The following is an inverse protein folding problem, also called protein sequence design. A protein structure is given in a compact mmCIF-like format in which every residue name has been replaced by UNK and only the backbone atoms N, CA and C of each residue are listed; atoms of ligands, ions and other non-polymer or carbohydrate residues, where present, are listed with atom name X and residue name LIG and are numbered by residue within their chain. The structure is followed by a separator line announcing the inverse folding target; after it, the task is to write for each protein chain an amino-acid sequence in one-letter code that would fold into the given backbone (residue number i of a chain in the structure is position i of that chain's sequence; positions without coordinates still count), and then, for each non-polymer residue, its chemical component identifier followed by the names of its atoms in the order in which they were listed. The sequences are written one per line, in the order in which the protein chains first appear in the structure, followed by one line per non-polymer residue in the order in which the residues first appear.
data_IF_603549676106
#
_entry.id   IF_603549676106
#
_cell.length_a   1.000
_cell.length_b   1.000
_cell.length_c   1.000
_cell.angle_alpha   90.00
_cell.angle_beta   90.00
_cell.angle_gamma   90.00
#
_symmetry.space_group_name_H-M   'P 1'
#
loop_
_entity.id
_entity.type
_entity.pdbx_description
1 polymer ?
#
# COMPACT_ATOMS: atom_id res chain seq x y z
N UNK A 1 -14.82 -46.90 6.92
CA UNK A 1 -12.94 -47.03 6.71
C UNK A 1 -12.68 -45.55 6.86
N UNK A 2 -11.48 -45.59 7.96
CA UNK A 2 -10.77 -44.22 8.05
C UNK A 2 -11.39 -42.63 7.93
N UNK A 3 -12.43 -42.23 9.22
CA UNK A 3 -11.95 -40.46 9.58
C UNK A 3 -10.72 -40.08 9.78
N UNK A 4 -9.93 -38.89 9.58
CA UNK A 4 -8.62 -38.09 9.84
C UNK A 4 -9.00 -37.92 10.69
N UNK A 5 -7.55 -37.83 12.03
CA UNK A 5 -7.39 -37.80 13.82
C UNK A 5 -7.58 -36.48 13.70
N UNK A 6 -8.21 -36.03 15.19
CA UNK A 6 -8.05 -35.00 16.13
C UNK A 6 -6.76 -34.86 16.36
N UNK A 7 -6.42 -33.69 17.14
CA UNK A 7 -4.96 -33.18 17.73
C UNK A 7 -5.00 -33.96 18.99
N UNK A 8 -4.37 -34.35 19.77
CA UNK A 8 -4.44 -34.36 20.96
C UNK A 8 -4.68 -33.39 22.25
N UNK A 9 -5.59 -33.54 23.20
CA UNK A 9 -5.11 -32.34 24.33
C UNK A 9 -4.26 -32.41 25.37
N UNK A 10 -3.49 -31.18 25.70
CA UNK A 10 -2.41 -31.18 26.58
C UNK A 10 -3.43 -30.51 28.33
N UNK A 11 -3.19 -31.62 29.06
CA UNK A 11 -3.24 -31.74 30.00
C UNK A 11 -3.16 -30.09 30.71
N UNK A 12 -4.09 -29.98 31.61
CA UNK A 12 -4.46 -28.52 32.28
C UNK A 12 -3.16 -29.18 33.83
N UNK A 13 -1.75 -28.41 33.96
CA UNK A 13 -1.02 -28.70 35.51
C UNK A 13 -1.99 -27.23 36.17
N UNK A 14 -2.47 -27.43 36.98
CA UNK A 14 -2.48 -26.85 37.84
C UNK A 14 -1.43 -26.58 39.00
N UNK A 15 -1.07 -25.38 39.39
CA UNK A 15 0.02 -25.30 40.41
C UNK A 15 -0.65 -24.24 41.10
N UNK A 16 -0.75 -24.74 42.53
CA UNK A 16 -1.10 -23.90 43.93
C UNK A 16 -0.21 -23.16 43.92
N UNK A 17 -0.84 -21.98 44.58
CA UNK A 17 -0.34 -21.44 46.28
C UNK A 17 1.16 -20.76 46.07
N UNK A 18 0.87 -19.30 45.66
CA UNK A 18 1.22 -18.65 47.54
C UNK A 18 2.69 -17.94 47.05
N UNK A 19 2.20 -16.23 47.13
CA UNK A 19 3.72 -15.64 47.35
C UNK A 19 3.44 -14.28 46.98
N UNK A 20 2.70 -13.45 47.32
CA UNK A 20 2.57 -11.71 47.48
C UNK A 20 4.79 -11.05 47.86
N UNK A 21 5.02 -10.87 47.01
CA UNK A 21 5.91 -10.02 46.96
C UNK A 21 5.94 -8.95 46.63
N UNK A 22 5.83 -7.64 46.74
CA UNK A 22 5.46 -6.28 45.75
C UNK A 22 7.17 -6.23 45.14
N UNK A 23 6.89 -5.66 43.83
CA UNK A 23 8.43 -5.56 43.06
C UNK A 23 8.12 -4.68 41.80
N UNK A 24 7.41 -3.58 42.66
CA UNK A 24 7.63 -2.04 41.15
C UNK A 24 9.09 -1.95 40.55
N UNK A 25 8.65 -3.40 39.63
CA UNK A 25 9.44 -3.49 38.19
C UNK A 25 9.06 -2.55 37.23
N UNK A 26 9.22 -0.95 37.60
CA UNK A 26 8.87 0.24 36.85
C UNK A 26 9.55 -0.14 35.44
N UNK A 27 8.89 0.06 34.13
CA UNK A 27 9.00 0.03 32.88
C UNK A 27 10.37 1.43 32.94
N UNK A 28 11.42 0.82 32.53
CA UNK A 28 12.49 1.70 32.79
C UNK A 28 12.36 2.10 31.08
N UNK A 29 11.12 3.25 30.72
CA UNK A 29 11.64 3.93 29.10
C UNK A 29 13.29 4.35 29.24
N UNK A 30 13.40 4.09 27.58
CA UNK A 30 14.86 4.57 27.19
C UNK A 30 15.02 5.87 26.56
N UNK A 31 13.44 6.45 26.77
CA UNK A 31 13.94 8.30 25.97
C UNK A 31 13.42 9.08 27.40
N UNK A 32 14.72 9.84 27.29
CA UNK A 32 14.48 10.79 28.46
C UNK A 32 13.30 11.23 28.76
N UNK A 33 13.02 11.58 29.70
CA UNK A 33 12.21 12.56 30.70
C UNK A 33 12.03 13.53 30.51
N UNK A 34 11.00 14.38 29.90
CA UNK A 34 11.46 16.07 29.98
C UNK A 34 11.30 16.71 31.54
N UNK A 35 12.60 17.13 31.95
CA UNK A 35 12.45 17.52 32.98
C UNK A 35 11.47 19.33 33.44
N UNK A 36 11.13 19.60 34.26
CA UNK A 36 9.88 20.26 34.30
C UNK A 36 10.33 21.86 33.68
N UNK A 37 9.95 22.50 33.03
CA UNK A 37 9.56 23.24 32.20
C UNK A 37 10.44 25.00 33.37
N UNK A 38 11.41 25.59 31.78
CA UNK A 38 11.85 26.81 32.45
C UNK A 38 11.29 27.80 30.77
N UNK A 39 10.62 28.93 30.97
CA UNK A 39 10.63 29.34 29.88
C UNK A 39 12.03 29.98 29.39
N UNK A 40 12.68 29.44 28.70
CA UNK A 40 14.40 30.05 28.41
C UNK A 40 13.52 31.08 26.73
N UNK A 41 13.52 32.09 27.35
CA UNK A 41 13.40 32.77 26.09
C UNK A 41 14.13 33.26 24.87
N UNK A 42 15.24 32.32 25.37
CA UNK A 42 16.17 31.95 23.40
C UNK A 42 15.33 30.72 23.03
N UNK A 43 14.37 29.89 23.71
CA UNK A 43 13.75 28.95 23.00
C UNK A 43 12.18 29.27 22.25
N UNK A 44 12.08 30.50 22.65
CA UNK A 44 10.64 31.35 21.93
C UNK A 44 11.18 32.01 20.47
N UNK A 45 12.23 32.22 20.60
CA UNK A 45 12.76 33.32 19.16
C UNK A 45 13.05 32.05 18.44
N UNK A 46 13.64 31.01 18.94
CA UNK A 46 14.24 29.28 18.16
C UNK A 46 12.87 29.06 17.13
N UNK A 47 11.79 28.70 18.10
CA UNK A 47 10.56 28.39 17.65
C UNK A 47 10.02 29.62 16.75
N UNK A 48 10.04 30.30 16.94
CA UNK A 48 9.31 31.69 16.13
C UNK A 48 9.85 31.17 14.36
N UNK A 49 11.04 31.52 14.65
CA UNK A 49 12.27 30.91 13.20
C UNK A 49 11.59 29.58 13.03
N UNK A 50 11.80 28.61 13.43
CA UNK A 50 11.17 27.65 13.00
C UNK A 50 9.56 27.44 12.14
N UNK A 51 8.68 27.99 13.05
CA UNK A 51 7.86 28.17 12.46
C UNK A 51 7.43 29.37 11.35
N UNK A 52 8.52 30.20 11.04
CA UNK A 52 8.15 31.17 10.03
C UNK A 52 9.30 30.04 8.60
N UNK A 53 10.51 29.33 9.32
CA UNK A 53 11.02 28.32 8.24
C UNK A 53 9.78 27.15 7.51
N UNK A 54 8.89 26.72 8.74
CA UNK A 54 8.02 25.73 7.84
C UNK A 54 6.95 26.49 7.19
N UNK A 55 6.48 27.70 7.60
CA UNK A 55 6.04 28.41 6.73
C UNK A 55 6.60 28.62 5.34
N UNK A 56 7.62 29.05 5.46
CA UNK A 56 7.89 29.38 3.77
C UNK A 56 8.11 27.83 3.30
N UNK A 57 8.49 26.87 3.46
CA UNK A 57 8.58 25.18 3.27
C UNK A 57 7.59 25.00 2.69
N UNK A 58 5.85 25.16 3.46
CA UNK A 58 4.50 25.10 3.31
C UNK A 58 4.48 25.91 1.74
N UNK A 59 4.71 27.08 1.52
CA UNK A 59 4.41 27.62 0.07
C UNK A 59 5.01 27.19 -0.68
N UNK A 60 6.52 27.13 -0.64
CA UNK A 60 7.07 26.28 -1.21
C UNK A 60 6.52 25.24 -1.98
N UNK A 61 5.99 24.70 -1.47
CA UNK A 61 5.17 22.80 -1.66
C UNK A 61 4.06 23.48 -2.02
N UNK A 62 3.48 24.16 -1.67
CA UNK A 62 1.90 24.55 -2.33
C UNK A 62 1.90 25.30 -3.91
N UNK A 63 3.31 25.78 -4.21
CA UNK A 63 4.09 26.54 -5.54
C UNK A 63 4.26 25.60 -6.75
N UNK A 64 4.88 24.46 -6.01
CA UNK A 64 5.69 22.76 -7.06
C UNK A 64 4.14 22.14 -7.26
N UNK A 65 3.03 22.09 -6.02
CA UNK A 65 1.64 21.12 -6.26
C UNK A 65 1.20 22.33 -6.96
N UNK A 66 0.87 23.48 -7.24
CA UNK A 66 0.32 24.31 -8.22
C UNK A 66 0.65 24.20 -9.68
N UNK A 67 2.22 24.46 -9.48
CA UNK A 67 2.96 24.03 -10.76
C UNK A 67 2.66 22.55 -11.75
N UNK A 68 2.52 21.24 -10.81
CA UNK A 68 2.10 20.34 -11.00
C UNK A 68 0.83 19.74 -11.84
N UNK A 69 -0.46 20.72 -11.35
CA UNK A 69 -1.36 20.60 -11.75
C UNK A 69 -1.58 21.15 -12.64
N UNK A 70 -0.72 22.77 -13.08
CA UNK A 70 -0.67 23.42 -13.96
C UNK A 70 -0.63 22.54 -15.38
N UNK A 71 0.65 21.58 -15.03
CA UNK A 71 1.02 20.99 -16.16
C UNK A 71 0.32 19.89 -16.42
N UNK A 72 -1.40 19.19 -15.93
CA UNK A 72 -1.81 18.68 -16.09
C UNK A 72 -1.84 17.30 -15.14
N UNK A 73 -0.80 17.41 -14.47
CA UNK A 73 -0.91 16.05 -13.51
C UNK A 73 -1.89 15.60 -12.67
N UNK A 74 -2.85 15.60 -12.88
CA UNK A 74 -4.12 15.15 -11.61
C UNK A 74 -3.94 13.70 -11.45
N UNK A 75 -4.50 13.01 -10.07
CA UNK A 75 -4.71 12.27 -10.16
C UNK A 75 -5.82 11.40 -10.37
N UNK A 76 -6.67 12.37 -11.25
CA UNK A 76 -8.08 11.57 -11.84
C UNK A 76 -7.68 11.37 -13.30
N UNK A 77 -7.06 12.35 -13.91
CA UNK A 77 -6.11 11.49 -14.82
C UNK A 77 -5.36 10.30 -14.99
N UNK A 78 -4.71 9.93 -13.97
CA UNK A 78 -3.97 9.08 -13.52
C UNK A 78 -4.77 7.50 -13.58
N UNK A 79 -5.68 8.09 -12.82
CA UNK A 79 -6.75 6.83 -12.39
C UNK A 79 -7.76 6.46 -13.58
N UNK A 80 -7.95 7.63 -14.45
CA UNK A 80 -8.67 7.10 -15.93
C UNK A 80 -7.65 6.17 -16.93
N UNK A 81 -6.58 6.93 -16.83
CA UNK A 81 -5.35 5.86 -17.42
C UNK A 81 -5.39 4.38 -16.78
N UNK A 82 -5.29 4.32 -15.72
CA UNK A 82 -5.24 2.92 -15.32
C UNK A 82 -6.50 2.07 -15.44
N UNK A 83 -7.75 2.58 -15.14
CA UNK A 83 -9.20 2.65 -15.50
C UNK A 83 -9.12 1.75 -17.52
N UNK A 84 -8.61 3.03 -17.64
CA UNK A 84 -8.77 2.22 -19.32
C UNK A 84 -7.47 0.92 -20.08
N UNK A 85 -6.40 1.25 -19.02
CA UNK A 85 -5.69 -0.14 -19.85
C UNK A 85 -6.90 -1.50 -18.85
N UNK A 86 -7.11 -1.06 -17.79
CA UNK A 86 -7.76 -2.45 -17.76
C UNK A 86 -8.84 -3.36 -18.69
N UNK A 87 -9.65 -1.82 -19.11
CA UNK A 87 -10.90 -2.16 -19.81
C UNK A 87 -10.18 -2.95 -21.29
N UNK A 88 -9.25 -2.42 -21.98
CA UNK A 88 -8.00 -2.76 -23.11
C UNK A 88 -7.38 -4.11 -22.93
N UNK A 89 -7.43 -4.43 -21.45
CA UNK A 89 -6.61 -5.76 -20.98
C UNK A 89 -7.99 -6.86 -21.35
N UNK A 90 -9.08 -6.52 -20.44
CA UNK A 90 -10.10 -7.59 -20.51
C UNK A 90 -10.89 -7.54 -22.02
N UNK A 91 -11.06 -6.69 -22.74
CA UNK A 91 -11.50 -7.12 -24.29
C UNK A 91 -10.31 -7.75 -24.84
N UNK A 92 -9.33 -7.33 -24.84
CA UNK A 92 -7.64 -8.18 -25.29
C UNK A 92 -8.27 -9.22 -24.99
N UNK A 93 -8.15 -10.00 -23.90
CA UNK A 93 -8.27 -11.20 -23.11
C UNK A 93 -9.26 -11.86 -23.34
N UNK A 94 -10.55 -11.09 -23.70
CA UNK A 94 -11.78 -12.25 -24.29
C UNK A 94 -11.32 -11.96 -25.53
N UNK A 95 -11.27 -10.97 -26.37
CA UNK A 95 -10.62 -11.58 -27.81
C UNK A 95 -9.92 -12.56 -27.84
N UNK A 96 -8.45 -13.07 -26.97
CA UNK A 96 -7.67 -13.87 -27.37
C UNK A 96 -8.43 -15.06 -26.82
N UNK A 97 -9.02 -15.25 -25.89
CA UNK A 97 -9.76 -16.13 -25.33
C UNK A 97 -11.00 -16.86 -26.66
N UNK A 98 -11.84 -15.93 -27.53
CA UNK A 98 -12.30 -16.44 -28.21
C UNK A 98 -11.57 -16.81 -29.42
N UNK A 99 -10.43 -16.11 -30.05
CA UNK A 99 -9.60 -16.73 -31.12
C UNK A 99 -9.02 -18.05 -30.84
N UNK A 100 -8.91 -18.08 -29.60
CA UNK A 100 -8.19 -19.58 -29.12
C UNK A 100 -9.13 -20.33 -29.67
N UNK A 101 -10.37 -20.56 -28.81
CA UNK A 101 -11.35 -21.54 -28.82
C UNK A 101 -11.91 -21.64 -30.92
N UNK A 102 -11.94 -20.53 -31.61
CA UNK A 102 -12.10 -20.23 -33.03
C UNK A 102 -11.01 -21.11 -33.40
N UNK A 103 -9.84 -21.31 -33.22
CA UNK A 103 -8.50 -22.12 -33.32
C UNK A 103 -8.91 -23.21 -33.45
N UNK A 104 -8.99 -23.72 -32.33
CA UNK A 104 -9.33 -25.15 -31.79
C UNK A 104 -10.44 -25.87 -32.21
N UNK A 105 -11.73 -25.15 -33.13
CA UNK A 105 -12.60 -25.44 -33.66
C UNK A 105 -12.25 -25.67 -35.39
N UNK A 106 -11.51 -24.85 -35.95
CA UNK A 106 -10.97 -24.61 -36.94
C UNK A 106 -10.09 -25.81 -37.51
N UNK A 107 -9.45 -26.29 -36.50
CA UNK A 107 -8.02 -27.35 -36.14
C UNK A 107 -6.66 -26.29 -37.18
N UNK A 108 -7.16 -25.07 -36.84
CA UNK A 108 -5.43 -23.89 -37.36
C UNK A 108 -5.23 -23.61 -36.18
N UNK A 109 -3.93 -23.14 -36.27
CA UNK A 109 -3.31 -22.18 -35.16
C UNK A 109 -3.63 -20.36 -34.76
N UNK A 110 -3.99 -20.32 -34.14
CA UNK A 110 -3.67 -19.07 -33.38
C UNK A 110 -3.35 -17.61 -34.30
N UNK A 111 -2.24 -17.92 -34.99
CA UNK A 111 -1.71 -16.98 -35.64
C UNK A 111 -2.29 -17.22 -37.08
N UNK A 112 -2.39 -18.34 -37.57
CA UNK A 112 -3.24 -17.89 -38.87
C UNK A 112 -4.29 -17.33 -38.90
N UNK A 113 -5.29 -17.22 -37.75
CA UNK A 113 -6.51 -16.28 -37.69
C UNK A 113 -5.67 -14.68 -37.48
N UNK A 114 -4.83 -14.41 -37.23
CA UNK A 114 -4.28 -13.11 -37.10
C UNK A 114 -4.52 -12.27 -38.60
N UNK A 115 -4.32 -12.79 -39.58
CA UNK A 115 -4.09 -11.80 -40.69
C UNK A 115 -5.71 -12.31 -41.07
N UNK A 116 -6.75 -12.59 -41.25
CA UNK A 116 -8.08 -13.02 -41.48
C UNK A 116 -9.11 -11.92 -40.27
N UNK A 117 -8.21 -11.42 -39.18
CA UNK A 117 -9.16 -10.80 -38.26
C UNK A 117 -8.02 -9.32 -37.88
N UNK A 118 -7.58 -8.86 -39.08
CA UNK A 118 -6.44 -7.46 -39.00
C UNK A 118 -6.08 -7.58 -37.60
N UNK A 119 -5.41 -8.74 -36.94
CA UNK A 119 -4.82 -8.20 -35.89
C UNK A 119 -3.29 -8.17 -36.36
N UNK A 120 -2.28 -7.33 -36.15
CA UNK A 120 -0.87 -7.69 -36.06
C UNK A 120 -0.44 -8.51 -34.74
N UNK A 121 0.44 -8.83 -35.33
CA UNK A 121 1.57 -9.33 -33.56
C UNK A 121 2.26 -7.62 -32.89
N UNK A 122 2.35 -7.00 -33.48
CA UNK A 122 2.87 -5.72 -32.71
C UNK A 122 2.12 -5.51 -31.81
N UNK A 123 2.77 -5.23 -30.49
CA UNK A 123 2.37 -4.88 -29.28
C UNK A 123 2.99 -3.73 -29.20
#
# INVERSE_FOLDING_TARGET
PRQPLLPPRVLSRRTSGGGRRGGTVGFKSPVPSPRSCQPNGANSEALKYEIEELKQKDLALDQEIAQLLSEGYSLEELEKHISLLHEYNDIKDAGQMLLGKLAVIRGVTTKQLYPEYDLELSD
#
